data_IF_722501639423
#
_entry.id   IF_722501639423
#
_cell.length_a   1.000
_cell.length_b   1.000
_cell.length_c   1.000
_cell.angle_alpha   90.00
_cell.angle_beta   90.00
_cell.angle_gamma   90.00
#
_symmetry.space_group_name_H-M   'P 1'
#
loop_
_entity.id
_entity.type
_entity.pdbx_description
1 polymer ?
#
# COMPACT_ATOMS: atom_id res chain seq x y z
N UNK A 1 14.08 45.83 -41.82
CA UNK A 1 15.12 45.35 -41.30
C UNK A 1 15.70 45.41 -39.36
N UNK A 2 14.70 44.43 -39.06
CA UNK A 2 14.67 44.83 -37.73
C UNK A 2 15.67 43.29 -36.70
N UNK A 3 16.54 44.11 -35.90
CA UNK A 3 17.48 43.21 -35.39
C UNK A 3 17.08 42.39 -34.01
N UNK A 4 17.85 40.78 -34.13
CA UNK A 4 17.41 39.98 -33.73
C UNK A 4 17.92 39.95 -32.12
N UNK A 5 16.97 39.69 -31.43
CA UNK A 5 17.36 38.92 -29.75
C UNK A 5 17.50 37.82 -29.29
N UNK A 6 18.98 37.21 -29.25
CA UNK A 6 18.96 35.96 -29.16
C UNK A 6 19.22 35.34 -27.49
N UNK A 7 18.47 34.77 -27.10
CA UNK A 7 18.80 34.98 -25.73
C UNK A 7 19.66 33.31 -25.49
N UNK A 8 20.68 32.93 -24.67
CA UNK A 8 21.94 32.32 -24.54
C UNK A 8 21.31 31.91 -22.78
N UNK A 9 21.36 30.86 -22.42
CA UNK A 9 21.28 30.67 -20.69
C UNK A 9 22.07 29.95 -20.69
N UNK A 10 23.39 30.42 -19.97
CA UNK A 10 24.51 30.01 -19.19
C UNK A 10 24.26 28.93 -18.63
N UNK A 11 24.90 27.95 -18.53
CA UNK A 11 25.06 26.58 -18.04
C UNK A 11 25.81 26.86 -17.07
N UNK A 12 25.00 27.25 -16.32
CA UNK A 12 26.29 26.91 -14.82
C UNK A 12 26.17 25.33 -14.29
N UNK A 13 27.65 24.62 -14.81
CA UNK A 13 28.16 23.37 -13.81
C UNK A 13 27.98 23.71 -11.91
N UNK A 14 27.22 22.92 -11.24
CA UNK A 14 27.40 22.84 -9.96
C UNK A 14 28.70 21.72 -9.32
N UNK A 15 29.93 21.25 -9.34
CA UNK A 15 30.98 20.45 -9.26
C UNK A 15 30.41 20.47 -7.66
N UNK A 16 29.47 19.25 -6.98
CA UNK A 16 29.82 18.81 -5.57
C UNK A 16 29.93 17.14 -6.09
N UNK A 17 31.58 17.07 -5.14
CA UNK A 17 31.88 15.49 -5.17
C UNK A 17 30.38 14.53 -4.65
N UNK A 18 30.82 13.17 -4.94
CA UNK A 18 29.78 11.95 -4.01
C UNK A 18 29.99 12.20 -2.60
N UNK A 19 28.91 12.43 -1.79
CA UNK A 19 28.76 12.20 -0.68
C UNK A 19 28.79 10.41 -0.16
N UNK A 20 29.80 9.67 0.37
CA UNK A 20 29.56 8.72 0.77
C UNK A 20 29.10 8.15 1.71
N UNK A 21 27.89 7.11 1.01
CA UNK A 21 27.37 6.46 2.55
C UNK A 21 27.66 6.99 3.97
N UNK A 22 26.29 7.78 3.76
CA UNK A 22 25.26 7.68 5.26
C UNK A 22 24.76 6.44 5.95
N UNK A 23 26.02 6.24 6.46
CA UNK A 23 25.21 5.02 7.53
C UNK A 23 24.11 5.39 8.26
N UNK A 24 23.00 4.15 8.27
CA UNK A 24 22.01 4.41 9.18
C UNK A 24 22.15 3.85 10.40
N UNK A 25 23.28 3.22 11.05
CA UNK A 25 23.41 2.71 12.12
C UNK A 25 22.74 3.78 13.23
N UNK A 26 21.83 2.75 14.53
CA UNK A 26 21.31 3.19 15.20
C UNK A 26 21.61 3.80 16.68
N UNK A 27 21.53 4.82 17.27
CA UNK A 27 21.79 5.15 18.50
C UNK A 27 20.59 3.96 19.66
N UNK A 28 21.50 2.98 19.89
CA UNK A 28 20.93 2.55 21.43
C UNK A 28 20.01 2.92 22.23
N UNK A 29 19.18 2.58 22.33
CA UNK A 29 17.95 3.05 23.62
C UNK A 29 17.03 3.75 23.98
N UNK A 30 15.68 2.77 24.15
CA UNK A 30 15.02 3.09 25.05
C UNK A 30 14.07 1.60 24.70
N UNK A 31 13.77 0.40 25.73
CA UNK A 31 12.66 -0.51 25.83
C UNK A 31 11.36 0.37 25.58
N UNK A 32 10.51 0.29 24.72
CA UNK A 32 8.77 0.77 24.46
C UNK A 32 8.15 -0.86 25.69
N UNK A 33 8.26 -0.43 26.92
CA UNK A 33 6.58 -1.24 27.48
C UNK A 33 5.83 -0.70 27.17
N UNK A 34 4.80 -1.85 26.91
CA UNK A 34 3.73 -1.80 26.39
C UNK A 34 2.70 -1.66 27.85
N UNK A 35 2.82 -0.95 28.88
CA UNK A 35 2.08 -1.15 30.10
C UNK A 35 0.56 -1.77 29.47
N UNK A 36 -0.12 -2.89 29.37
CA UNK A 36 -1.85 -3.13 29.44
C UNK A 36 -2.62 -2.72 30.72
N UNK A 37 -3.34 -1.28 30.61
CA UNK A 37 -3.71 -0.66 31.02
C UNK A 37 -5.11 -1.98 31.77
N UNK A 38 -5.29 -2.26 32.44
CA UNK A 38 -6.66 -2.80 33.11
C UNK A 38 -7.69 -1.86 33.88
N UNK A 39 -8.55 -1.41 32.98
CA UNK A 39 -10.16 -1.18 33.63
C UNK A 39 -11.33 -1.97 34.18
N UNK A 40 -11.55 -2.31 35.45
CA UNK A 40 -12.49 -3.61 35.87
C UNK A 40 -13.98 -2.88 35.57
N UNK A 41 -14.76 -3.91 36.62
CA UNK A 41 -16.01 -3.84 37.23
C UNK A 41 -17.12 -3.83 36.58
N UNK A 42 -17.52 -5.48 36.03
CA UNK A 42 -18.69 -5.54 36.52
C UNK A 42 -19.12 -7.30 37.38
N UNK A 43 -19.36 -7.22 38.28
CA UNK A 43 -20.32 -8.60 39.21
C UNK A 43 -21.17 -8.81 38.33
N UNK A 44 -21.40 -10.62 38.20
CA UNK A 44 -21.95 -10.72 37.35
C UNK A 44 -22.25 -12.53 37.41
N UNK A 45 -22.88 -12.89 38.14
CA UNK A 45 -23.28 -14.51 39.29
C UNK A 45 -22.76 -15.91 38.70
N UNK A 46 -22.03 -16.86 39.39
CA UNK A 46 -21.45 -17.61 39.40
C UNK A 46 -22.94 -18.86 38.69
N UNK A 47 -23.39 -19.33 37.55
CA UNK A 47 -23.70 -20.61 37.95
C UNK A 47 -23.06 -21.84 37.62
N UNK A 48 -22.83 -22.14 38.40
CA UNK A 48 -21.96 -24.04 38.33
C UNK A 48 -22.83 -24.82 37.87
N UNK A 49 -22.44 -25.13 36.40
CA UNK A 49 -23.31 -26.52 35.93
C UNK A 49 -22.38 -27.27 35.40
N UNK A 50 -22.86 -28.56 36.31
CA UNK A 50 -21.93 -29.97 35.88
C UNK A 50 -21.71 -30.47 34.80
N UNK A 51 -20.24 -30.74 34.74
CA UNK A 51 -20.18 -31.78 33.98
C UNK A 51 -20.03 -33.11 34.49
N UNK A 52 -21.00 -33.94 33.73
CA UNK A 52 -21.03 -35.29 33.85
C UNK A 52 -20.89 -35.60 32.21
N UNK A 53 -19.76 -36.41 32.72
CA UNK A 53 -19.32 -37.35 31.76
C UNK A 53 -20.51 -38.28 31.51
N UNK A 54 -20.29 -38.93 29.87
CA UNK A 54 -20.07 -40.57 29.62
C UNK A 54 -20.20 -40.06 28.43
N UNK A 55 -19.53 -41.45 27.62
CA UNK A 55 -19.25 -42.30 26.36
C UNK A 55 -20.56 -42.79 25.90
N UNK A 56 -20.61 -42.59 24.70
CA UNK A 56 -20.79 -43.53 24.21
C UNK A 56 -20.29 -43.60 22.34
N UNK A 57 -19.33 -44.19 22.29
CA UNK A 57 -18.81 -44.82 20.70
C UNK A 57 -20.27 -45.85 20.41
N UNK A 58 -20.85 -45.21 19.56
CA UNK A 58 -21.20 -46.58 18.07
C UNK A 58 -22.43 -45.98 17.29
N UNK A 59 -21.95 -46.52 15.95
CA UNK A 59 -23.07 -46.90 14.91
C UNK A 59 -22.90 -45.91 13.72
N UNK A 60 -22.20 -46.39 12.97
CA UNK A 60 -22.04 -46.19 11.25
C UNK A 60 -23.48 -46.57 10.99
N UNK A 61 -24.15 -45.71 10.27
CA UNK A 61 -25.32 -45.70 9.70
C UNK A 61 -25.52 -44.89 8.46
N UNK A 62 -25.41 -45.42 6.99
CA UNK A 62 -25.35 -44.85 6.02
C UNK A 62 -26.79 -43.88 6.01
N UNK A 63 -26.32 -42.74 5.84
CA UNK A 63 -27.48 -42.03 5.33
C UNK A 63 -26.82 -41.29 4.00
N UNK A 64 -27.56 -41.72 2.79
CA UNK A 64 -27.10 -41.09 1.46
C UNK A 64 -27.68 -39.59 1.25
N UNK A 65 -26.86 -38.30 1.95
CA UNK A 65 -27.34 -37.45 1.46
C UNK A 65 -26.82 -37.17 -0.54
N UNK A 66 -27.73 -37.03 -0.79
CA UNK A 66 -27.85 -36.32 -2.08
C UNK A 66 -28.19 -34.73 -2.29
N UNK A 67 -26.91 -34.27 -3.01
CA UNK A 67 -26.98 -33.30 -3.83
C UNK A 67 -27.48 -31.85 -3.42
N UNK A 68 -26.59 -31.01 -2.93
CA UNK A 68 -26.67 -29.35 -3.13
C UNK A 68 -26.05 -28.54 -3.49
N UNK A 69 -25.01 -28.75 -4.44
CA UNK A 69 -24.29 -27.81 -4.75
C UNK A 69 -24.82 -26.55 -5.32
N UNK A 70 -25.15 -25.58 -4.35
CA UNK A 70 -25.43 -24.09 -4.62
C UNK A 70 -24.55 -23.35 -4.30
N UNK A 71 -23.17 -23.63 -4.90
CA UNK A 71 -22.11 -22.83 -5.18
C UNK A 71 -22.21 -22.01 -6.32
N UNK A 72 -23.00 -20.40 -6.04
CA UNK A 72 -23.07 -19.54 -6.91
C UNK A 72 -21.62 -18.87 -6.82
N UNK A 73 -21.12 -19.64 -7.14
CA UNK A 73 -19.79 -18.70 -7.63
C UNK A 73 -19.90 -17.80 -8.87
N UNK A 74 -20.20 -16.97 -8.49
CA UNK A 74 -20.29 -15.75 -9.81
C UNK A 74 -18.77 -15.55 -10.19
N UNK A 75 -18.51 -16.64 -11.08
CA UNK A 75 -17.34 -16.50 -11.74
C UNK A 75 -16.93 -14.62 -12.23
N UNK A 76 -16.17 -14.77 -11.32
CA UNK A 76 -15.05 -13.04 -12.01
C UNK A 76 -14.50 -14.05 -13.39
N UNK A 77 -15.16 -13.46 -14.45
CA UNK A 77 -14.56 -13.65 -15.67
C UNK A 77 -13.09 -13.02 -15.48
N UNK A 78 -12.21 -13.43 -15.63
CA UNK A 78 -10.51 -12.89 -16.15
C UNK A 78 -10.96 -12.12 -17.18
N UNK A 79 -11.08 -10.41 -16.62
CA UNK A 79 -10.84 -9.33 -17.27
C UNK A 79 -9.44 -9.54 -18.13
N UNK A 80 -9.71 -9.44 -19.65
CA UNK A 80 -8.61 -9.87 -20.62
C UNK A 80 -7.52 -8.68 -20.51
N UNK A 81 -6.25 -9.28 -20.36
CA UNK A 81 -5.20 -8.44 -19.94
C UNK A 81 -5.13 -7.63 -20.61
N UNK A 82 -5.81 -5.86 -19.93
CA UNK A 82 -5.09 -4.97 -20.62
C UNK A 82 -3.97 -4.72 -21.21
N UNK A 83 -3.31 -4.17 -22.47
CA UNK A 83 -2.52 -4.13 -22.67
C UNK A 83 -1.63 -3.18 -21.86
N UNK A 84 -0.38 -3.33 -21.23
CA UNK A 84 0.40 -2.61 -20.59
C UNK A 84 1.04 -1.44 -21.14
N UNK A 85 0.32 -0.13 -21.15
CA UNK A 85 0.55 0.97 -21.36
C UNK A 85 2.00 1.30 -20.77
N UNK A 86 2.53 2.45 -21.47
CA UNK A 86 3.87 2.96 -21.14
C UNK A 86 3.44 3.52 -19.75
N UNK A 87 4.03 3.30 -18.65
CA UNK A 87 3.71 3.95 -17.24
C UNK A 87 4.61 5.04 -17.08
N UNK A 88 4.66 6.53 -16.97
CA UNK A 88 5.41 7.76 -16.44
C UNK A 88 4.89 7.80 -14.89
N UNK A 89 5.86 7.71 -14.15
CA UNK A 89 5.44 8.10 -12.41
C UNK A 89 5.91 9.88 -12.48
N UNK A 90 5.18 10.65 -11.93
CA UNK A 90 5.71 12.08 -11.41
C UNK A 90 4.76 12.72 -10.04
N UNK A 91 5.50 13.53 -9.59
CA UNK A 91 4.63 13.97 -8.63
C UNK A 91 3.17 14.66 -8.86
N UNK A 92 2.55 14.50 -7.83
CA UNK A 92 1.08 15.21 -7.98
C UNK A 92 1.11 16.65 -7.76
N UNK A 93 0.13 17.08 -8.61
CA UNK A 93 -0.20 18.56 -8.74
C UNK A 93 -1.17 18.89 -7.87
N UNK A 94 -1.85 20.23 -8.08
CA UNK A 94 -3.47 20.47 -7.29
C UNK A 94 -3.90 20.01 -8.89
N UNK A 95 -4.20 20.22 -9.50
CA UNK A 95 -4.88 19.91 -11.23
C UNK A 95 -5.00 18.57 -11.03
N UNK A 96 -4.23 17.77 -10.25
CA UNK A 96 -4.61 16.15 -10.69
C UNK A 96 -5.61 15.51 -9.64
N UNK A 97 -5.86 16.48 -8.26
CA UNK A 97 -6.88 16.01 -7.81
C UNK A 97 -8.47 15.73 -7.93
N UNK A 98 -9.06 15.94 -9.47
CA UNK A 98 -10.04 15.78 -9.28
C UNK A 98 -10.03 14.09 -10.31
N UNK A 99 -8.96 14.00 -10.78
CA UNK A 99 -8.50 12.41 -11.39
C UNK A 99 -8.26 11.27 -10.23
N UNK A 100 -7.80 11.20 -9.26
CA UNK A 100 -7.77 11.06 -7.61
C UNK A 100 -9.06 10.82 -7.08
N UNK A 101 -9.54 11.80 -7.28
CA UNK A 101 -11.10 11.59 -6.88
C UNK A 101 -12.07 10.31 -6.97
N UNK A 102 -12.17 9.97 -8.56
CA UNK A 102 -12.48 9.12 -9.50
C UNK A 102 -11.67 7.79 -9.05
N UNK A 103 -10.55 7.43 -8.73
CA UNK A 103 -9.59 6.64 -8.82
C UNK A 103 -10.58 5.96 -7.35
N UNK A 104 -10.19 6.92 -6.40
CA UNK A 104 -10.75 6.95 -5.24
C UNK A 104 -12.16 5.99 -4.87
N UNK A 105 -12.82 6.64 -5.72
CA UNK A 105 -14.55 6.38 -5.50
C UNK A 105 -14.38 4.94 -6.23
N UNK A 106 -13.82 4.47 -7.41
CA UNK A 106 -13.70 3.20 -7.99
C UNK A 106 -12.83 1.91 -7.09
N UNK A 107 -11.95 2.80 -6.66
CA UNK A 107 -10.84 1.92 -5.81
C UNK A 107 -11.58 1.56 -4.58
N UNK A 108 -11.76 2.48 -3.55
CA UNK A 108 -12.35 2.60 -2.39
C UNK A 108 -13.70 2.45 -2.38
N UNK A 109 -14.40 3.13 -2.72
CA UNK A 109 -16.19 3.10 -2.59
C UNK A 109 -16.10 4.70 -2.16
N UNK A 110 -14.74 5.29 -1.82
CA UNK A 110 -15.03 6.76 -1.01
C UNK A 110 -13.60 7.25 -1.71
N UNK A 111 -14.12 8.46 -2.06
CA UNK A 111 -12.60 10.14 -2.35
C UNK A 111 -12.79 10.44 -0.69
N UNK A 112 -11.51 11.17 -0.71
CA UNK A 112 -11.18 12.10 0.02
C UNK A 112 -12.11 13.60 -0.46
N UNK A 113 -12.64 14.35 0.38
CA UNK A 113 -13.66 15.22 -0.46
C UNK A 113 -12.00 16.45 -0.78
N UNK A 114 -12.78 17.42 -2.06
CA UNK A 114 -11.49 18.23 -2.79
C UNK A 114 -10.92 18.53 -1.65
N UNK A 115 -11.04 19.15 -0.86
CA UNK A 115 -10.67 20.28 0.42
C UNK A 115 -9.20 19.27 1.13
N UNK A 116 -10.15 18.29 1.60
CA UNK A 116 -9.23 17.55 2.04
C UNK A 116 -7.73 16.72 1.06
N UNK A 117 -7.84 16.46 -0.09
CA UNK A 117 -7.20 16.37 -1.18
C UNK A 117 -6.03 17.87 -0.98
N UNK A 118 -6.79 18.80 -1.39
CA UNK A 118 -6.04 20.05 -1.14
C UNK A 118 -4.75 20.04 -0.38
N UNK A 119 -5.43 20.20 1.16
CA UNK A 119 -4.68 20.34 2.29
C UNK A 119 -3.67 19.24 2.99
N UNK A 120 -3.85 18.22 1.96
CA UNK A 120 -2.38 16.92 2.22
C UNK A 120 -1.68 17.44 0.75
N UNK A 121 -1.58 17.74 -0.36
CA UNK A 121 -0.61 17.89 -1.62
C UNK A 121 0.01 19.10 -1.20
N UNK A 122 -0.39 20.49 -0.13
CA UNK A 122 0.21 21.42 0.28
C UNK A 122 1.22 21.18 1.03
N UNK A 123 1.58 20.48 1.74
CA UNK A 123 2.25 19.96 2.94
C UNK A 123 3.57 19.36 2.47
N UNK A 124 4.43 20.23 2.74
CA UNK A 124 6.06 19.77 2.19
C UNK A 124 6.23 18.41 3.40
N UNK A 125 5.60 18.02 4.25
CA UNK A 125 6.10 16.69 4.39
C UNK A 125 5.75 15.44 3.80
N UNK A 126 4.86 15.63 2.85
CA UNK A 126 4.13 14.65 1.95
C UNK A 126 4.57 14.25 0.59
N UNK A 127 5.35 12.87 0.83
CA UNK A 127 5.08 12.52 -0.74
C UNK A 127 4.29 12.21 -1.70
N UNK A 128 4.22 12.55 -2.61
CA UNK A 128 2.96 12.40 -3.72
C UNK A 128 3.09 11.99 -4.97
N UNK A 129 2.39 10.72 -5.13
CA UNK A 129 3.30 10.55 -6.85
C UNK A 129 1.75 9.64 -7.49
N UNK A 130 1.65 10.36 -9.08
CA UNK A 130 0.62 9.50 -9.61
C UNK A 130 1.70 8.71 -10.47
N UNK A 131 0.82 7.76 -10.98
CA UNK A 131 1.31 6.94 -11.95
C UNK A 131 0.08 7.35 -13.24
N UNK A 132 0.97 7.94 -14.78
CA UNK A 132 0.29 8.17 -15.69
C UNK A 132 0.54 7.43 -17.06
N UNK A 133 -0.70 6.98 -17.69
CA UNK A 133 -0.39 6.49 -19.17
C UNK A 133 -0.70 7.10 -20.68
N UNK A 134 -1.23 6.85 -21.39
CA UNK A 134 -1.35 7.41 -22.73
C UNK A 134 -2.72 7.91 -22.14
N UNK A 135 -3.52 7.45 -21.96
CA UNK A 135 -4.60 7.77 -21.30
C UNK A 135 -5.14 8.39 -20.31
N UNK A 136 -4.16 9.49 -19.53
CA UNK A 136 -3.90 9.77 -18.13
C UNK A 136 -3.59 9.40 -17.24
N UNK A 137 -4.34 9.78 -15.72
CA UNK A 137 -3.39 9.23 -14.44
C UNK A 137 -4.47 8.64 -14.30
N UNK A 138 -3.57 6.68 -13.99
CA UNK A 138 -4.41 5.43 -13.98
C UNK A 138 -4.43 4.86 -12.73
N UNK A 139 -3.32 6.00 -11.43
CA UNK A 139 -3.39 5.66 -10.17
C UNK A 139 -2.55 6.67 -9.49
N UNK A 140 -1.96 6.57 -8.02
CA UNK A 140 -1.90 7.18 -7.01
C UNK A 140 -0.86 6.60 -6.08
N UNK A 141 0.09 7.18 -5.31
CA UNK A 141 0.60 6.92 -3.87
C UNK A 141 0.97 7.79 -3.13
N UNK A 142 0.63 7.70 -1.82
CA UNK A 142 0.70 9.13 -0.84
C UNK A 142 1.40 8.55 0.63
N UNK A 143 2.63 9.35 1.23
CA UNK A 143 3.03 8.57 2.24
C UNK A 143 3.26 10.54 3.08
N UNK A 144 3.69 10.32 4.55
CA UNK A 144 4.64 11.08 4.70
C UNK A 144 5.54 10.61 6.30
N UNK A 145 6.23 11.24 6.47
CA UNK A 145 7.69 10.57 7.18
C UNK A 145 6.97 11.36 8.71
N UNK A 146 7.31 10.48 9.64
CA UNK A 146 7.18 10.91 11.15
C UNK A 146 8.84 10.78 11.53
N UNK A 147 9.70 11.25 12.21
CA UNK A 147 11.18 11.29 12.61
C UNK A 147 11.82 10.66 11.76
N UNK A 148 11.42 8.85 12.49
CA UNK A 148 12.31 7.34 11.76
C UNK A 148 10.78 6.97 11.13
N UNK A 149 10.01 7.21 11.07
CA UNK A 149 8.69 6.30 10.74
C UNK A 149 8.00 6.74 8.93
N UNK A 150 8.46 6.03 8.14
CA UNK A 150 7.70 6.70 7.27
C UNK A 150 6.14 5.89 7.14
N UNK A 151 4.67 6.20 6.97
CA UNK A 151 3.81 6.38 7.19
C UNK A 151 2.79 5.84 5.56
N UNK A 152 2.63 5.05 4.97
CA UNK A 152 2.09 5.39 3.48
C UNK A 152 -0.06 5.31 4.13
N UNK A 153 -0.19 6.61 3.29
CA UNK A 153 -1.63 6.54 4.13
C UNK A 153 -2.83 6.10 2.72
N UNK A 154 -2.08 6.02 1.69
CA UNK A 154 -2.83 6.11 0.09
C UNK A 154 -2.02 5.24 -0.92
N UNK A 155 -2.76 4.42 -1.48
CA UNK A 155 -2.37 3.04 -2.68
C UNK A 155 -3.42 2.89 -3.76
N UNK A 156 -3.83 3.99 -4.69
CA UNK A 156 -4.87 3.80 -5.09
C UNK A 156 -4.10 3.38 -6.64
N UNK A 157 -5.43 2.58 -7.56
CA UNK A 157 -5.07 2.33 -9.28
C UNK A 157 -6.84 1.89 -9.53
N UNK A 158 -6.76 2.48 -10.65
CA UNK A 158 -8.15 2.35 -11.37
C UNK A 158 -8.10 0.96 -11.45
N UNK A 159 -9.40 0.01 -11.42
CA UNK A 159 -9.83 -0.85 -11.26
C UNK A 159 -9.16 -1.68 -13.10
N UNK A 160 -9.31 -1.10 -14.00
CA UNK A 160 -8.90 -1.52 -14.96
C UNK A 160 -7.57 -1.27 -15.63
N UNK A 161 -6.72 -0.91 -14.43
CA UNK A 161 -5.32 -1.56 -14.49
C UNK A 161 -4.73 -1.72 -13.44
N UNK A 162 -5.33 -2.80 -12.97
CA UNK A 162 -5.05 -4.21 -11.67
C UNK A 162 -4.59 -4.93 -12.32
N UNK A 163 -3.22 -5.11 -11.81
CA UNK A 163 -2.44 -6.31 -12.10
C UNK A 163 -1.39 -6.07 -13.07
N UNK A 164 -1.59 -4.81 -14.16
CA UNK A 164 -0.05 -3.98 -14.82
C UNK A 164 1.08 -3.57 -14.04
N UNK A 165 0.96 -4.19 -12.63
CA UNK A 165 2.22 -3.77 -11.85
C UNK A 165 2.22 -1.84 -11.71
N UNK A 166 1.06 -0.93 -11.96
CA UNK A 166 0.97 0.10 -11.40
C UNK A 166 1.10 0.69 -10.01
N UNK A 167 0.89 -0.21 -9.30
CA UNK A 167 0.83 -0.11 -8.08
C UNK A 167 2.35 -0.59 -6.81
N UNK A 168 2.79 -1.90 -7.87
CA UNK A 168 3.76 -1.74 -7.36
C UNK A 168 4.85 -0.57 -7.87
N UNK A 169 5.00 -0.23 -8.95
CA UNK A 169 5.77 0.89 -9.44
C UNK A 169 5.42 1.81 -8.46
N UNK A 170 4.84 2.65 -8.31
CA UNK A 170 4.31 3.75 -7.13
C UNK A 170 4.81 3.16 -5.57
N UNK A 171 4.70 1.88 -5.49
CA UNK A 171 5.14 1.96 -3.93
C UNK A 171 6.52 1.96 -3.96
N UNK A 172 7.22 1.29 -5.00
CA UNK A 172 8.96 1.27 -5.05
C UNK A 172 9.23 3.24 -5.21
N UNK A 173 8.86 3.36 -6.00
CA UNK A 173 8.74 4.80 -5.97
C UNK A 173 9.07 5.50 -5.20
N UNK A 174 7.61 5.37 -4.25
CA UNK A 174 7.40 5.92 -2.96
C UNK A 174 8.08 6.00 -1.81
N UNK A 175 8.89 4.48 -1.69
CA UNK A 175 9.79 4.04 -0.49
C UNK A 175 11.26 4.20 -0.76
N UNK A 176 11.52 4.38 -2.34
CA UNK A 176 12.88 5.26 -2.41
C UNK A 176 13.06 6.68 -2.38
N UNK A 177 11.73 7.71 -2.25
CA UNK A 177 12.06 8.38 -1.80
C UNK A 177 11.87 9.18 -0.68
N UNK A 178 11.46 7.86 0.34
CA UNK A 178 11.21 7.92 1.67
C UNK A 178 12.40 7.88 2.29
N UNK A 179 13.07 6.77 1.58
CA UNK A 179 14.62 6.22 1.93
C UNK A 179 15.97 7.33 1.47
N UNK A 180 15.62 7.98 0.72
CA UNK A 180 16.66 9.12 0.29
C UNK A 180 16.26 10.53 0.85
N UNK A 181 15.01 10.89 1.11
CA UNK A 181 15.07 11.71 2.04
C UNK A 181 15.28 12.12 3.62
N UNK A 182 15.39 11.21 4.14
CA UNK A 182 15.25 10.89 5.59
C UNK A 182 16.18 9.55 6.65
N UNK A 183 15.91 9.47 7.84
CA UNK A 183 16.55 8.42 8.25
C UNK A 183 15.91 7.94 8.87
N UNK A 184 14.94 7.17 7.69
CA UNK A 184 13.35 6.08 7.68
C UNK A 184 14.11 5.06 8.20
N UNK A 185 13.66 4.52 9.17
CA UNK A 185 13.56 3.16 9.70
C UNK A 185 12.86 1.64 9.98
N UNK A 186 11.46 2.92 9.38
CA UNK A 186 10.64 1.64 9.57
C UNK A 186 9.54 2.50 8.18
N UNK A 187 8.82 1.41 7.83
CA UNK A 187 7.72 1.41 7.29
C UNK A 187 6.43 1.20 8.04
N UNK A 188 5.36 1.90 7.69
CA UNK A 188 4.24 1.04 8.17
C UNK A 188 2.98 1.95 7.18
N UNK A 189 1.51 1.13 6.98
CA UNK A 189 0.58 1.04 6.56
C UNK A 189 -0.75 0.31 6.96
N UNK A 190 -2.06 0.81 6.79
CA UNK A 190 -3.22 0.32 7.27
C UNK A 190 -3.96 -0.33 5.91
N UNK A 191 -4.31 -1.54 5.55
CA UNK A 191 -5.04 -1.86 5.01
C UNK A 191 -7.11 -3.02 5.99
N UNK A 192 -7.61 -2.70 4.58
CA UNK A 192 -8.97 -3.21 5.14
C UNK A 192 -8.63 -5.31 5.14
N UNK A 193 -8.95 -5.65 6.26
CA UNK A 193 -8.76 -6.87 6.29
C UNK A 193 -9.24 -7.88 5.21
N UNK A 194 -10.35 -7.71 4.81
CA UNK A 194 -10.87 -8.01 3.35
C UNK A 194 -10.24 -7.87 2.33
N UNK A 195 -8.82 -6.92 1.86
CA UNK A 195 -8.21 -6.76 1.11
C UNK A 195 -7.22 -7.41 1.21
N UNK A 196 -7.16 -8.68 0.48
CA UNK A 196 -6.59 -9.48 0.54
C UNK A 196 -5.23 -9.51 -0.55
N UNK A 197 -6.04 -8.70 -2.36
CA UNK A 197 -5.39 -8.03 -2.89
C UNK A 197 -3.84 -7.29 -2.86
N UNK A 198 -4.03 -6.43 -1.82
CA UNK A 198 -3.08 -5.49 -1.39
C UNK A 198 -1.83 -6.15 -0.42
N UNK A 199 -3.01 -6.90 0.52
CA UNK A 199 -2.18 -7.34 1.57
C UNK A 199 -0.83 -8.39 0.92
N UNK A 200 -1.15 -8.80 -0.12
CA UNK A 200 -0.74 -9.69 -0.60
C UNK A 200 0.59 -9.18 -1.30
N UNK A 201 0.33 -8.13 -1.96
CA UNK A 201 1.12 -7.06 -2.60
C UNK A 201 2.42 -6.53 -1.30
N UNK A 202 1.88 -5.59 -0.80
CA UNK A 202 2.79 -5.32 0.03
C UNK A 202 3.51 -6.42 1.29
N UNK A 203 2.88 -7.67 1.32
CA UNK A 203 3.57 -8.73 1.58
C UNK A 203 4.97 -9.18 0.89
N UNK A 204 5.04 -8.73 -0.59
CA UNK A 204 6.20 -8.96 -1.38
C UNK A 204 7.04 -7.73 -1.08
N UNK A 205 6.77 -6.45 -0.75
CA UNK A 205 8.04 -5.34 -0.14
C UNK A 205 8.17 -5.93 1.29
N UNK A 206 8.37 -7.33 1.66
CA UNK A 206 8.06 -7.56 3.36
C UNK A 206 7.57 -6.94 4.15
N UNK A 207 6.46 -6.00 4.40
CA UNK A 207 5.55 -5.91 4.87
C UNK A 207 4.56 -7.06 5.77
N UNK A 208 4.78 -7.06 6.77
CA UNK A 208 4.07 -7.73 7.58
C UNK A 208 2.71 -7.73 8.90
N UNK A 209 1.84 -8.21 9.48
CA UNK A 209 1.02 -7.83 9.40
C UNK A 209 1.07 -7.61 11.34
N UNK A 210 1.50 -6.04 11.67
CA UNK A 210 1.62 -6.20 13.30
C UNK A 210 0.57 -6.00 14.44
N UNK A 211 -0.29 -5.43 13.77
CA UNK A 211 -1.94 -5.60 14.91
C UNK A 211 -2.81 -5.06 14.14
N UNK A 212 -4.00 -5.01 14.47
CA UNK A 212 -5.48 -4.60 14.28
C UNK A 212 -5.69 -3.29 15.17
N UNK A 213 -6.14 -2.19 14.41
CA UNK A 213 -6.85 -1.05 14.77
C UNK A 213 -8.42 -0.91 14.44
N UNK A 214 -9.06 -1.05 15.75
CA UNK A 214 -10.48 -1.60 15.36
C UNK A 214 -11.11 0.18 14.89
N UNK A 215 -12.39 0.12 14.33
CA UNK A 215 -13.28 0.82 13.88
C UNK A 215 -11.98 1.77 13.25
N UNK A 216 -11.01 1.82 12.63
CA UNK A 216 -10.48 2.46 12.11
C UNK A 216 -10.65 3.37 10.78
N UNK A 217 -11.70 2.55 10.06
CA UNK A 217 -12.04 3.20 8.68
C UNK A 217 -13.63 3.90 9.17
N UNK A 218 -14.48 4.84 9.10
CA UNK A 218 -15.45 5.47 9.38
C UNK A 218 -16.39 4.95 8.67
N UNK A 219 -16.46 4.03 7.30
CA UNK A 219 -16.93 3.57 6.45
C UNK A 219 -16.69 1.68 6.52
N UNK A 220 -18.05 1.16 6.79
CA UNK A 220 -17.44 -0.19 6.89
C UNK A 220 -16.82 -0.94 5.52
N UNK A 221 -16.35 -1.73 5.25
CA UNK A 221 -16.89 -2.83 3.97
C UNK A 221 -17.91 -3.14 3.49
N UNK A 222 -17.88 -4.16 2.21
CA UNK A 222 -18.95 -4.77 2.10
C UNK A 222 -19.59 -6.12 3.31
N UNK A 223 -18.46 -6.02 3.88
CA UNK A 223 -18.31 -7.32 5.07
C UNK A 223 -19.32 -6.35 6.54
N UNK A 224 -19.50 -5.08 6.76
CA UNK A 224 -19.70 -4.76 7.72
C UNK A 224 -18.29 -4.22 9.07
N UNK A 225 -17.44 -4.54 8.09
CA UNK A 225 -15.76 -4.37 8.89
C UNK A 225 -15.44 -2.92 8.63
N UNK A 226 -14.90 -1.96 10.13
CA UNK A 226 -14.39 -1.19 10.05
C UNK A 226 -13.06 -0.78 10.67
N UNK A 227 -12.56 -1.79 10.75
CA UNK A 227 -10.75 -2.47 11.11
C UNK A 227 -10.10 -2.32 9.95
N UNK A 228 -8.60 -2.03 10.89
CA UNK A 228 -7.68 -1.88 9.94
C UNK A 228 -6.57 -2.88 9.92
N UNK A 229 -6.04 -3.67 9.37
CA UNK A 229 -5.05 -4.33 9.76
C UNK A 229 -3.30 -3.69 9.39
N UNK A 230 -3.06 -3.46 10.55
CA UNK A 230 -1.52 -2.66 10.71
C UNK A 230 -0.31 -3.82 10.08
N UNK A 231 0.40 -2.96 8.92
CA UNK A 231 1.43 -3.73 8.34
C UNK A 231 2.66 -3.11 8.17
N UNK A 232 4.07 -3.64 8.82
CA UNK A 232 5.03 -3.01 8.84
C UNK A 232 6.51 -3.93 8.79
N UNK A 233 7.21 -2.87 7.71
CA UNK A 233 8.80 -2.97 7.88
C UNK A 233 8.86 -2.45 8.68
N UNK A 234 9.59 -3.52 10.11
CA UNK A 234 10.33 -2.71 11.24
C UNK A 234 11.44 -2.35 11.15
N UNK A 235 12.56 -3.14 10.32
CA UNK A 235 13.85 -2.31 9.63
C UNK A 235 14.16 -2.38 8.27
N UNK A 236 13.79 -0.91 7.68
CA UNK A 236 14.23 -0.82 6.32
C UNK A 236 15.54 -1.11 6.04
N UNK A 237 16.40 -0.86 7.63
CA UNK A 237 18.00 -0.75 7.29
C UNK A 237 19.35 -1.92 7.24
N UNK A 238 18.12 -3.13 7.26
CA UNK A 238 18.91 -4.24 7.09
C UNK A 238 19.53 -4.50 5.59
N UNK A 239 20.21 -5.36 5.66
CA UNK A 239 20.85 -5.88 4.14
C UNK A 239 20.01 -6.41 3.44
N UNK A 240 19.13 -7.51 4.26
CA UNK A 240 18.34 -9.07 3.97
C UNK A 240 17.09 -7.98 3.16
N UNK A 241 16.29 -6.75 3.66
CA UNK A 241 15.42 -5.98 3.53
C UNK A 241 15.95 -5.23 2.12
N UNK A 242 16.79 -4.81 2.25
CA UNK A 242 17.60 -3.79 1.00
C UNK A 242 17.63 -4.34 -0.16
N UNK A 243 18.33 -5.92 0.22
CA UNK A 243 18.58 -7.04 -1.31
C UNK A 243 17.13 -7.49 -1.80
N UNK A 244 16.09 -7.62 -0.58
CA UNK A 244 14.53 -7.77 -0.70
C UNK A 244 14.32 -6.57 -1.83
N UNK A 245 14.27 -5.74 -1.42
CA UNK A 245 14.07 -4.49 -2.11
C UNK A 245 14.32 -4.46 -3.63
N UNK A 246 15.64 -4.47 -3.67
CA UNK A 246 16.64 -4.52 -5.08
C UNK A 246 15.66 -5.22 -5.91
N UNK A 247 15.70 -6.77 -5.47
CA UNK A 247 15.09 -7.55 -6.09
C UNK A 247 13.64 -7.58 -7.03
N UNK A 248 13.08 -7.26 -5.61
CA UNK A 248 11.97 -6.75 -6.57
C UNK A 248 11.31 -5.41 -7.64
N UNK A 249 12.62 -4.44 -7.54
CA UNK A 249 13.02 -3.18 -8.15
C UNK A 249 13.23 -3.97 -9.53
N UNK A 250 14.40 -4.95 -9.95
CA UNK A 250 14.63 -5.71 -10.82
C UNK A 250 13.90 -6.59 -11.79
N UNK A 251 13.06 -7.76 -10.84
CA UNK A 251 11.97 -8.20 -11.27
C UNK A 251 10.83 -7.24 -11.91
N UNK A 252 10.07 -5.93 -11.41
CA UNK A 252 9.71 -4.87 -11.70
C UNK A 252 10.17 -4.40 -13.55
N UNK A 253 11.60 -4.38 -13.29
CA UNK A 253 11.92 -3.58 -13.81
C UNK A 253 12.01 -4.60 -15.79
N UNK A 254 12.37 -5.63 -15.48
CA UNK A 254 11.63 -6.87 -16.28
C UNK A 254 11.08 -7.12 -17.21
N UNK A 255 9.49 -7.25 -16.36
CA UNK A 255 8.52 -7.19 -16.54
C UNK A 255 8.20 -6.51 -17.47
N UNK A 256 8.59 -4.47 -17.37
CA UNK A 256 8.38 -3.74 -18.09
C UNK A 256 9.26 -3.41 -19.31
N UNK A 257 10.44 -4.06 -19.38
CA UNK A 257 11.01 -3.97 -20.41
C UNK A 257 10.92 -5.19 -21.37
N UNK A 258 10.42 -6.42 -21.28
CA UNK A 258 9.92 -7.48 -21.83
C UNK A 258 8.51 -7.30 -22.38
N UNK A 259 7.56 -5.95 -22.01
CA UNK A 259 6.57 -5.58 -22.60
C UNK A 259 6.51 -4.21 -23.40
N UNK A 260 7.67 -3.51 -23.12
CA UNK A 260 7.83 -2.35 -24.35
C UNK A 260 7.99 -2.71 -25.33
N UNK A 261 9.09 -3.98 -25.51
CA UNK A 261 9.82 -4.52 -26.84
C UNK A 261 8.58 -5.28 -27.35
N UNK A 262 7.11 -5.90 -27.08
CA UNK A 262 6.30 -6.23 -27.61
C UNK A 262 5.42 -5.25 -28.09
N UNK A 263 5.07 -4.52 -28.09
CA UNK A 263 4.06 -3.32 -28.26
C UNK A 263 4.75 -2.61 -29.80
N UNK A 264 5.84 -2.86 -29.87
CA UNK A 264 6.39 -2.11 -31.03
C UNK A 264 6.80 -3.13 -32.48
N UNK A 265 6.26 -3.87 -32.29
CA UNK A 265 5.98 -5.32 -33.14
C UNK A 265 5.26 -5.72 -33.79
#
# INVERSE_FOLDING_TARGET
>A
MSRGRRWGIAVSRPTRRPDQGRDCRREPGVPLCILARSAGSSSGIARRVRATSRDHAAVLTSARCRSQLGNEARAVTPQPATPLTPRTLRALTEGDIAALQVIDDAAHGQAWSQRTFTDEVERSDRLHLVAETDSGIVGHASAWIDGSSCRITNVAVAPDHHGSGHATSLLLALIHQALASTKVANLQLEVRPANRRAQRMYGRFGFVPVGIERNFYDRSDDQGNKDAVIMAVVDVCTDVWRERLSALQDEHDLSTNNTDAGAAA
#
